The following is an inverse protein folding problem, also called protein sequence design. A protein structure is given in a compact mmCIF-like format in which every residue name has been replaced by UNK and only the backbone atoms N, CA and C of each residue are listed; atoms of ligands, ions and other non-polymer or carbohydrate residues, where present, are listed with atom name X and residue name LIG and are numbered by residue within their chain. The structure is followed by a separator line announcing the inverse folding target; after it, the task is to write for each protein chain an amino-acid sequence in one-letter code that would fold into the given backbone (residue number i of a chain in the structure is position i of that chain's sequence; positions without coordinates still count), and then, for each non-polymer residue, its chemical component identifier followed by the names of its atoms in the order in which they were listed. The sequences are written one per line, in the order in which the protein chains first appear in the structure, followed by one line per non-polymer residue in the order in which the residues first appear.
data_IF_210974294014
#
_entry.id   IF_210974294014
#
_cell.length_a   1.000
_cell.length_b   1.000
_cell.length_c   1.000
_cell.angle_alpha   90.00
_cell.angle_beta   90.00
_cell.angle_gamma   90.00
#
_symmetry.space_group_name_H-M   'P 1'
#
loop_
_entity.id
_entity.type
_entity.pdbx_description
1 polymer ?
#
# COMPACT_ATOMS: atom_id res chain seq x y z
N UNK A 1 -9.38 -8.22 -22.00
CA UNK A 1 -8.05 -9.09 -22.12
C UNK A 1 -7.74 -9.77 -21.19
N UNK A 2 -7.37 -11.22 -21.16
CA UNK A 2 -6.74 -11.68 -19.72
C UNK A 2 -5.01 -11.53 -19.34
N UNK A 3 -4.32 -11.49 -18.69
CA UNK A 3 -2.93 -11.61 -18.34
C UNK A 3 -2.44 -12.65 -18.79
N UNK A 4 -1.59 -13.08 -19.58
CA UNK A 4 -0.79 -14.58 -19.22
C UNK A 4 -0.06 -14.53 -18.27
N UNK A 5 0.05 -15.70 -17.66
CA UNK A 5 1.24 -16.04 -16.84
C UNK A 5 2.79 -15.50 -17.59
N UNK A 6 3.49 -15.56 -19.17
CA UNK A 6 4.12 -15.31 -19.38
C UNK A 6 4.47 -13.86 -19.77
N UNK A 7 3.25 -12.79 -19.87
CA UNK A 7 3.16 -11.19 -19.84
C UNK A 7 3.86 -11.04 -18.44
N UNK A 8 3.45 -11.82 -17.16
CA UNK A 8 4.10 -11.39 -15.97
C UNK A 8 5.25 -12.07 -16.02
N UNK A 9 5.92 -12.55 -16.39
CA UNK A 9 7.44 -13.27 -16.11
C UNK A 9 7.98 -12.24 -17.12
N UNK A 10 7.69 -11.60 -18.48
CA UNK A 10 8.95 -10.46 -18.65
C UNK A 10 8.74 -9.79 -17.99
N UNK A 11 7.15 -8.84 -17.43
CA UNK A 11 7.47 -7.97 -16.39
C UNK A 11 8.20 -7.84 -15.58
N UNK A 12 8.00 -9.10 -14.84
CA UNK A 12 8.86 -8.94 -13.52
C UNK A 12 10.14 -8.98 -13.11
N UNK A 13 10.53 -9.51 -14.92
CA UNK A 13 12.01 -10.08 -15.23
C UNK A 13 12.74 -8.60 -15.44
N UNK A 14 11.62 -8.06 -16.01
CA UNK A 14 12.28 -6.46 -16.78
C UNK A 14 12.36 -5.40 -15.57
N UNK A 15 11.17 -5.60 -15.37
CA UNK A 15 11.17 -4.11 -13.80
C UNK A 15 11.42 -5.09 -12.29
N UNK A 16 12.14 -5.83 -12.53
CA UNK A 16 13.04 -6.32 -10.80
C UNK A 16 14.18 -5.34 -10.37
N UNK A 17 13.93 -5.06 -9.18
CA UNK A 17 15.12 -4.33 -8.70
C UNK A 17 15.14 -4.95 -7.50
N UNK A 18 16.34 -4.28 -6.86
CA UNK A 18 16.64 -4.39 -5.33
C UNK A 18 15.76 -3.88 -4.49
N UNK A 19 15.31 -4.41 -3.27
CA UNK A 19 14.62 -3.55 -2.18
C UNK A 19 15.49 -2.98 -1.62
N UNK A 20 14.35 -1.79 -0.97
CA UNK A 20 15.00 -0.85 -0.33
C UNK A 20 13.72 -0.71 1.34
N UNK A 21 14.24 -1.18 2.20
CA UNK A 21 13.33 -1.53 3.50
C UNK A 21 13.09 -0.18 4.00
N UNK A 22 13.87 1.35 3.56
CA UNK A 22 13.98 2.53 4.82
C UNK A 22 12.71 3.18 4.25
N UNK A 23 11.58 3.12 3.50
CA UNK A 23 10.65 3.58 2.73
C UNK A 23 9.81 2.63 2.35
N UNK A 24 8.00 2.79 2.42
CA UNK A 24 6.91 2.13 2.14
C UNK A 24 6.12 3.03 0.69
N UNK A 25 5.41 2.22 0.25
CA UNK A 25 4.41 3.66 -1.10
C UNK A 25 3.57 2.45 -0.89
N UNK A 26 2.17 3.23 -1.31
CA UNK A 26 0.49 2.12 -1.66
C UNK A 26 1.62 1.24 -2.74
N UNK A 27 0.35 0.39 -3.02
CA UNK A 27 0.30 -0.84 -4.43
C UNK A 27 0.16 -0.18 -5.49
N UNK A 28 -0.40 1.18 -5.60
CA UNK A 28 -0.87 1.67 -7.01
C UNK A 28 0.27 1.40 -8.35
N UNK A 29 -0.10 1.02 -9.10
CA UNK A 29 0.86 0.73 -10.26
C UNK A 29 1.51 2.07 -11.67
N UNK A 30 0.77 2.95 -10.48
CA UNK A 30 1.30 4.42 -11.04
C UNK A 30 2.49 4.93 -10.31
N UNK A 31 3.53 4.50 -10.00
CA UNK A 31 4.75 5.31 -9.36
C UNK A 31 5.85 5.02 -10.89
N UNK A 32 6.65 6.46 -11.38
CA UNK A 32 7.58 6.57 -12.34
C UNK A 32 8.91 5.77 -11.54
N UNK A 33 9.67 5.95 -12.98
CA UNK A 33 11.30 5.18 -12.24
C UNK A 33 11.83 6.03 -11.06
N UNK A 34 12.36 5.79 -10.38
CA UNK A 34 12.88 6.44 -9.23
C UNK A 34 12.03 6.85 -8.19
N UNK A 35 10.59 6.96 -8.18
CA UNK A 35 9.75 7.29 -7.60
C UNK A 35 9.47 5.93 -6.43
N UNK A 36 9.39 5.52 -5.31
CA UNK A 36 9.94 4.88 -4.27
C UNK A 36 10.57 3.34 -4.72
N UNK A 37 11.48 3.77 -5.39
CA UNK A 37 12.19 2.34 -6.29
C UNK A 37 12.80 1.39 -5.00
N UNK A 38 12.12 0.09 -4.99
CA UNK A 38 12.77 -0.98 -3.67
C UNK A 38 11.92 -0.64 -2.93
N UNK A 39 10.79 0.43 -2.37
CA UNK A 39 9.97 0.75 -1.42
C UNK A 39 9.37 -0.46 -0.93
N UNK A 40 8.50 -0.95 -0.09
CA UNK A 40 7.83 -1.87 0.48
C UNK A 40 6.53 -1.68 0.23
N UNK A 41 6.01 -1.96 -0.96
CA UNK A 41 4.49 -1.95 -1.55
C UNK A 41 3.53 -2.01 -1.14
N UNK A 42 2.58 -1.50 0.02
CA UNK A 42 1.34 -1.62 0.71
C UNK A 42 -0.10 -1.13 0.62
N UNK A 43 -0.76 -1.76 0.60
CA UNK A 43 -2.10 -0.26 0.38
C UNK A 43 -2.06 0.89 1.73
N UNK A 44 -2.19 1.63 0.83
CA UNK A 44 -1.77 3.20 1.45
C UNK A 44 -0.44 3.52 1.84
N UNK A 45 0.52 2.68 1.66
CA UNK A 45 1.85 2.82 2.49
C UNK A 45 1.74 2.84 3.55
N UNK A 46 2.58 3.64 4.75
CA UNK A 46 2.19 3.95 6.13
C UNK A 46 1.42 4.48 6.73
N UNK A 47 0.41 5.13 6.21
CA UNK A 47 -1.11 5.63 5.95
C UNK A 47 -1.96 4.69 6.51
N UNK A 48 -2.30 3.40 5.52
CA UNK A 48 -2.58 2.11 5.40
C UNK A 48 -2.04 1.13 7.04
N UNK A 49 -1.11 1.53 7.68
CA UNK A 49 -0.82 0.94 9.23
C UNK A 49 -1.26 1.92 9.98
N UNK A 50 -1.44 3.20 9.41
CA UNK A 50 -2.20 4.13 10.80
C UNK A 50 -3.76 3.81 10.50
N UNK A 51 -4.10 3.50 9.13
CA UNK A 51 -5.52 3.14 9.22
C UNK A 51 -6.14 1.63 9.52
N UNK A 52 -5.26 0.81 9.99
CA UNK A 52 -5.29 -0.66 10.36
C UNK A 52 -5.24 -0.20 11.89
N UNK A 53 -4.58 1.01 12.52
CA UNK A 53 -4.35 0.60 13.94
C UNK A 53 -5.88 1.76 14.61
N UNK A 54 -6.75 2.81 13.65
CA UNK A 54 -7.62 3.44 14.02
C UNK A 54 -8.55 1.94 13.75
N UNK A 55 -9.09 1.11 13.34
CA UNK A 55 -9.82 0.50 13.52
C UNK A 55 -9.36 -0.83 14.70
N UNK A 56 -8.23 -0.83 15.43
CA UNK A 56 -7.88 -1.92 16.26
C UNK A 56 -8.34 -0.59 18.03
N UNK A 57 -8.53 0.22 17.46
CA UNK A 57 -8.80 1.03 18.64
C UNK A 57 -8.37 2.20 19.40
N UNK A 58 -7.11 2.89 18.59
CA UNK A 58 -6.25 3.69 18.32
C UNK A 58 -7.26 5.35 17.68
N UNK A 59 -7.14 6.32 18.80
CA UNK A 59 -7.53 8.01 17.85
C UNK A 59 -6.01 7.76 16.64
N UNK A 60 -7.01 8.46 16.02
CA UNK A 60 -6.15 9.30 14.37
C UNK A 60 -4.93 9.38 14.74
N UNK A 61 -4.70 10.46 15.79
CA UNK A 61 -3.66 10.98 16.37
C UNK A 61 -2.39 9.91 17.24
N UNK A 62 -3.09 9.07 17.71
CA UNK A 62 -2.44 8.18 18.83
C UNK A 62 -1.95 7.02 17.13
N UNK A 63 -2.36 6.72 16.28
CA UNK A 63 -2.05 5.72 15.13
C UNK A 63 -1.40 6.90 14.55
N UNK A 64 -0.93 7.79 13.77
CA UNK A 64 -0.39 8.29 13.06
C UNK A 64 0.70 8.37 14.35
N UNK A 65 1.03 8.82 15.12
CA UNK A 65 2.16 9.10 15.87
C UNK A 65 2.63 7.83 16.13
N UNK A 66 2.19 6.82 16.40
CA UNK A 66 2.85 5.68 16.20
C UNK A 66 3.65 4.98 15.14
N UNK A 67 3.01 4.99 14.19
CA UNK A 67 3.40 4.80 13.06
C UNK A 67 5.27 5.78 12.16
N UNK A 68 4.72 7.29 12.83
CA UNK A 68 6.17 8.10 12.70
C UNK A 68 7.02 7.73 13.11
N UNK A 69 6.85 7.89 14.40
CA UNK A 69 7.85 7.38 15.40
C UNK A 69 8.48 5.92 15.47
N UNK A 70 7.58 4.97 14.89
CA UNK A 70 8.52 3.47 14.52
C UNK A 70 9.08 3.80 13.37
N UNK A 71 8.64 4.49 11.81
CA UNK A 71 9.42 4.68 11.14
C UNK A 71 10.62 5.69 11.03
N UNK A 72 10.52 6.46 12.14
CA UNK A 72 12.08 7.37 12.50
C UNK A 72 13.38 6.86 13.33
N UNK A 73 12.42 5.84 14.24
CA UNK A 73 13.48 5.18 15.20
C UNK A 73 13.82 3.92 14.23
N UNK A 74 13.19 3.57 12.84
CA UNK A 74 13.78 2.71 11.91
C UNK A 74 14.78 3.25 11.02
N UNK A 75 15.00 4.39 11.51
CA UNK A 75 15.84 5.21 9.66
C UNK A 75 14.80 5.12 8.61
N UNK A 76 13.30 5.08 8.69
CA UNK A 76 12.53 4.84 7.67
C UNK A 76 12.56 6.77 7.62
N UNK A 77 11.54 7.03 6.27
CA UNK A 77 10.95 8.21 6.53
C UNK A 77 9.20 7.78 6.08
N UNK A 78 8.31 8.16 7.12
CA UNK A 78 7.05 8.14 6.88
C UNK A 78 6.66 8.89 5.25
N UNK A 79 6.25 7.68 4.55
CA UNK A 79 5.87 7.63 3.42
C UNK A 79 4.13 7.58 3.06
N UNK A 80 3.80 8.63 2.13
CA UNK A 80 2.19 8.79 1.69
C UNK A 80 1.96 8.54 0.17
N UNK A 81 0.96 9.15 -0.18
CA UNK A 81 0.94 9.25 -1.40
C UNK A 81 -0.42 10.56 -1.87
N UNK A 82 -1.04 11.49 -2.46
CA UNK A 82 -1.78 11.94 -3.08
C UNK A 82 -1.99 11.65 -4.86
N UNK A 83 -3.17 12.69 -5.26
CA UNK A 83 -3.29 12.33 -7.11
C UNK A 83 -3.07 13.99 -7.55
N UNK A 84 -3.48 14.00 -8.58
CA UNK A 84 -3.72 14.95 -9.40
C UNK A 84 -5.32 15.38 -9.53
N UNK A 85 -6.06 14.13 -9.14
CA UNK A 85 -7.32 14.34 -8.59
C UNK A 85 -7.97 14.35 -7.49
N UNK A 86 -7.18 14.87 -6.63
CA UNK A 86 -7.58 14.87 -5.72
C UNK A 86 -8.41 16.48 -5.24
N UNK A 87 -9.74 17.00 -4.93
CA UNK A 87 -10.65 17.68 -5.14
C UNK A 87 -11.58 17.90 -6.14
N UNK A 88 -11.59 16.79 -7.50
CA UNK A 88 -12.13 16.55 -8.27
C UNK A 88 -13.21 15.37 -8.05
N UNK A 89 -14.14 15.34 -6.95
CA UNK A 89 -14.51 14.38 -6.57
C UNK A 89 -13.97 13.31 -5.79
N UNK A 90 -12.74 13.02 -4.98
CA UNK A 90 -12.24 12.64 -4.22
C UNK A 90 -11.73 13.70 -3.17
N UNK A 91 -11.25 12.99 -1.82
CA UNK A 91 -11.11 13.87 -0.78
C UNK A 91 -9.36 13.89 -0.97
N UNK A 92 -8.80 12.91 -1.27
CA UNK A 92 -7.39 12.36 -1.33
C UNK A 92 -7.32 11.45 -2.22
N UNK A 93 -6.25 11.52 -3.07
CA UNK A 93 -5.84 10.74 -4.61
C UNK A 93 -5.45 9.41 -4.03
N UNK A 94 -5.33 9.06 -2.98
CA UNK A 94 -5.09 7.64 -2.90
C UNK A 94 -6.30 6.99 -2.79
N UNK A 95 -6.29 5.41 -3.82
CA UNK A 95 -7.66 5.02 -3.76
C UNK A 95 -8.01 4.32 -2.47
N UNK A 96 -6.74 3.53 -1.51
CA UNK A 96 -6.97 2.97 -0.78
C UNK A 96 -7.70 3.91 0.96
N UNK A 97 -6.85 5.13 1.08
CA UNK A 97 -7.63 6.04 2.22
C UNK A 97 -9.00 6.55 1.37
N UNK A 98 -8.93 7.31 0.18
CA UNK A 98 -10.25 7.28 -0.21
C UNK A 98 -11.56 7.01 -0.03
N UNK A 99 -11.53 5.48 -0.55
CA UNK A 99 -12.54 4.34 -0.27
C UNK A 99 -12.67 4.20 1.14
N UNK A 100 -11.87 4.49 1.86
CA UNK A 100 -12.21 4.25 3.18
C UNK A 100 -12.87 5.05 3.93
N UNK A 101 -12.79 6.77 3.37
CA UNK A 101 -13.90 7.75 4.28
C UNK A 101 -15.23 7.28 3.00
N UNK A 102 -14.82 7.08 1.95
CA UNK A 102 -15.96 7.11 1.29
C UNK A 102 -17.48 5.69 0.99
N UNK A 103 -16.70 4.59 1.78
CA UNK A 103 -17.20 3.40 1.57
C UNK A 103 -16.82 2.99 3.72
N UNK A 104 -17.01 3.62 4.09
CA UNK A 104 -15.88 3.63 5.51
C UNK A 104 -16.78 2.50 6.44
N UNK A 105 -18.06 2.03 6.17
CA UNK A 105 -18.73 0.81 6.67
C UNK A 105 -17.67 -0.82 5.90
N UNK A 106 -17.11 -1.14 4.71
CA UNK A 106 -16.41 -1.70 4.57
C UNK A 106 -15.27 -2.16 5.58
N UNK A 107 -14.58 -1.16 5.85
CA UNK A 107 -12.90 -1.07 6.25
C UNK A 107 -13.38 -0.81 8.11
N UNK A 108 -14.75 -1.14 8.83
CA UNK A 108 -15.28 -1.28 10.03
C UNK A 108 -14.38 0.28 10.63
N UNK A 109 -14.67 1.19 9.91
CA UNK A 109 -14.21 2.48 10.75
C UNK A 109 -14.74 3.39 10.38
N UNK A 110 -14.99 3.78 10.58
CA UNK A 110 -15.67 5.24 10.71
C UNK A 110 -15.24 6.82 9.57
N UNK A 111 -16.00 7.59 8.80
CA UNK A 111 -15.49 7.90 7.92
C UNK A 111 -14.95 9.28 8.64
N UNK A 112 -15.57 9.87 9.95
CA UNK A 112 -15.17 10.79 10.39
C UNK A 112 -13.35 10.32 10.90
N UNK A 113 -13.35 9.26 11.26
CA UNK A 113 -12.15 9.15 12.01
C UNK A 113 -10.78 9.10 10.74
N UNK A 114 -11.17 8.60 9.94
CA UNK A 114 -10.31 8.80 8.39
C UNK A 114 -10.21 10.05 7.80
N UNK A 115 -11.44 10.94 7.89
CA UNK A 115 -11.49 12.45 7.70
C UNK A 115 -10.28 12.99 8.88
N UNK A 116 -10.33 12.70 9.95
CA UNK A 116 -9.51 13.08 11.22
C UNK A 116 -8.11 12.80 11.01
N UNK A 117 -7.86 11.56 10.87
CA UNK A 117 -6.10 10.89 10.04
C UNK A 117 -5.52 11.54 9.32
N UNK A 118 -6.44 11.73 8.23
CA UNK A 118 -6.25 12.45 7.05
C UNK A 118 -5.41 14.07 7.09
N UNK A 119 -6.33 14.68 8.31
CA UNK A 119 -6.15 16.13 8.53
C UNK A 119 -4.66 16.03 9.24
N UNK A 120 -4.65 15.24 10.15
CA UNK A 120 -3.16 15.17 11.19
C UNK A 120 -2.39 15.12 10.00
N UNK A 121 -2.22 14.18 9.22
CA UNK A 121 -1.04 13.34 8.23
C UNK A 121 -0.91 15.17 7.71
N UNK A 122 -1.69 15.75 6.85
CA UNK A 122 -1.56 16.81 6.23
C UNK A 122 -0.89 17.97 7.08
N UNK A 123 -1.47 18.08 8.67
CA UNK A 123 -0.52 18.92 9.43
C UNK A 123 0.64 18.42 9.66
N UNK A 124 0.65 17.26 9.76
CA UNK A 124 2.67 16.75 10.10
C UNK A 124 3.28 17.04 8.98
N UNK A 125 2.97 16.69 7.78
CA UNK A 125 3.39 16.87 6.81
C UNK A 125 3.89 18.51 6.47
N UNK A 126 3.16 19.08 6.89
CA UNK A 126 3.09 20.58 6.75
C UNK A 126 4.22 21.14 8.03
N UNK A 127 4.04 20.88 8.75
CA UNK A 127 4.96 21.07 10.35
C UNK A 127 6.51 20.42 10.40
N UNK A 128 6.38 19.53 10.01
CA UNK A 128 7.30 18.61 10.18
C UNK A 128 8.75 18.82 8.89
N UNK A 129 8.02 18.48 7.88
CA UNK A 129 9.00 18.63 6.72
C UNK A 129 9.92 17.11 6.52
N UNK A 130 9.58 16.34 7.29
CA UNK A 130 10.38 15.07 7.39
C UNK A 130 9.41 14.13 6.59
N UNK A 131 8.92 14.24 6.07
CA UNK A 131 7.38 13.26 5.70
C UNK A 131 7.73 13.29 4.05
N UNK A 132 7.42 12.03 3.64
CA UNK A 132 7.31 12.19 1.83
C UNK A 132 6.30 11.71 1.35
N UNK A 133 5.91 12.64 0.97
CA UNK A 133 4.68 13.06 0.03
C UNK A 133 4.28 12.71 -1.41
N UNK A 134 4.26 11.71 -2.42
CA UNK A 134 4.48 11.41 -4.03
C UNK A 134 3.16 11.87 -4.57
N UNK A 135 2.71 13.43 -5.16
CA UNK A 135 1.94 13.45 -5.69
C UNK A 135 1.91 12.54 -7.12
N UNK A 136 1.11 11.40 -6.98
CA UNK A 136 0.97 11.22 -8.41
C UNK A 136 -0.06 11.09 -9.56
N UNK A 137 0.42 11.25 -11.00
CA UNK A 137 -0.22 12.57 -12.35
C UNK A 137 -0.23 11.35 -13.18
N UNK A 138 -1.24 10.41 -13.14
CA UNK A 138 -1.41 9.65 -14.40
C UNK A 138 -2.93 8.76 -13.96
N UNK A 139 -3.41 8.20 -14.94
CA UNK A 139 -4.54 7.52 -14.57
C UNK A 139 -4.17 6.15 -14.51
N UNK A 140 -4.82 5.25 -13.60
CA UNK A 140 -4.96 4.10 -13.27
C UNK A 140 -5.16 3.12 -14.87
N UNK A 141 -4.31 1.94 -14.99
CA UNK A 141 -3.83 1.68 -16.33
C UNK A 141 -3.44 -0.19 -16.05
N UNK A 142 -3.96 -0.60 -14.45
CA UNK A 142 -3.38 -1.75 -14.56
C UNK A 142 -3.53 -3.01 -15.05
N UNK A 143 -2.68 -4.07 -14.74
CA UNK A 143 -3.73 -5.30 -16.11
C UNK A 143 -3.87 -5.64 -14.79
N UNK A 144 -3.38 -6.24 -14.00
CA UNK A 144 -3.54 -7.71 -12.71
C UNK A 144 -2.62 -7.17 -11.59
N UNK A 145 -2.96 -7.67 -10.45
CA UNK A 145 -2.08 -7.77 -8.95
C UNK A 145 -1.08 -8.53 -9.05
N UNK A 146 0.05 -8.28 -8.85
CA UNK A 146 1.34 -8.99 -8.54
C UNK A 146 1.33 -8.74 -6.69
N UNK A 147 1.32 -9.74 -6.40
CA UNK A 147 1.98 -10.64 -5.09
C UNK A 147 3.44 -10.71 -4.82
N UNK A 148 4.00 -9.99 -4.30
CA UNK A 148 5.56 -10.07 -4.78
C UNK A 148 5.65 -10.89 -3.01
N UNK A 149 6.21 -12.64 -3.10
CA UNK A 149 6.74 -12.95 -2.48
C UNK A 149 8.23 -13.11 -1.85
N UNK A 150 9.29 -12.29 -3.02
CA UNK A 150 10.89 -12.32 -2.81
C UNK A 150 11.05 -11.12 -1.64
N UNK A 151 12.23 -11.41 -0.32
CA UNK A 151 12.79 -10.99 0.61
C UNK A 151 13.86 -9.40 -0.22
N UNK A 152 14.71 -10.26 -1.34
CA UNK A 152 15.95 -9.18 -1.77
C UNK A 152 15.41 -8.38 -2.75
N UNK A 153 14.15 -8.53 -3.79
CA UNK A 153 14.06 -8.17 -4.73
C UNK A 153 12.51 -7.92 -5.08
N UNK A 154 12.27 -7.08 -5.57
CA UNK A 154 11.04 -6.26 -5.53
C UNK A 154 10.65 -5.95 -7.22
N UNK A 155 9.26 -5.58 -7.55
CA UNK A 155 9.18 -4.86 -8.80
C UNK A 155 8.34 -3.40 -9.06
N UNK A 156 9.32 -2.97 -9.79
CA UNK A 156 8.53 -1.49 -10.00
C UNK A 156 7.25 -1.59 -10.95
N UNK A 157 6.38 -0.71 -10.40
CA UNK A 157 5.15 -1.13 -10.70
C UNK A 157 4.21 -0.67 -12.43
N UNK A 158 4.88 0.21 -13.14
CA UNK A 158 5.11 1.09 -14.01
C UNK A 158 6.67 0.29 -15.22
N UNK A 159 6.29 -0.26 -16.15
CA UNK A 159 7.33 -0.08 -17.71
C UNK A 159 6.51 1.32 -18.29
N UNK A 160 7.74 2.47 -18.20
CA UNK A 160 6.84 3.47 -19.08
C UNK A 160 7.18 3.56 -20.34
N UNK A 161 8.13 2.54 -21.18
CA UNK A 161 8.19 2.41 -22.17
C UNK A 161 7.47 1.29 -23.04
N UNK A 162 6.30 0.45 -22.47
CA UNK A 162 5.64 -0.29 -22.87
C UNK A 162 4.49 0.33 -22.30
N UNK A 163 4.22 1.30 -21.59
CA UNK A 163 3.34 1.66 -20.70
C UNK A 163 1.87 0.80 -19.76
N UNK A 164 3.00 -0.35 -19.27
CA UNK A 164 1.90 -1.04 -19.13
C UNK A 164 2.43 -0.63 -17.11
N UNK A 165 1.24 -1.19 -16.48
CA UNK A 165 0.88 -0.80 -15.08
C UNK A 165 0.22 -2.31 -14.40
N UNK A 166 1.23 -2.99 -13.40
CA UNK A 166 0.58 -3.22 -12.25
C UNK A 166 0.57 -2.93 -10.98
N UNK A 167 -0.43 -3.50 -10.12
CA UNK A 167 -0.84 -3.07 -8.66
C UNK A 167 0.49 -4.38 -8.09
N UNK A 168 1.39 -3.74 -7.32
CA UNK A 168 2.68 -4.32 -6.49
C UNK A 168 2.02 -4.60 -4.75
N UNK A 169 2.09 -5.41 -4.67
CA UNK A 169 2.09 -6.03 -3.00
C UNK A 169 3.45 -6.73 -2.97
N UNK A 170 4.09 -6.20 -1.45
CA UNK A 170 5.19 -7.05 -0.95
C UNK A 170 4.71 -8.00 0.11
N UNK A 171 3.53 -8.86 0.37
CA UNK A 171 3.43 -9.68 1.27
C UNK A 171 4.23 -10.06 1.95
N UNK A 172 5.58 -10.59 2.06
CA UNK A 172 6.61 -11.03 2.74
C UNK A 172 6.84 -10.16 3.84
N UNK A 173 7.29 -8.65 3.04
CA UNK A 173 8.29 -7.50 3.66
C UNK A 173 6.81 -6.81 4.33
N UNK A 174 5.68 -7.03 3.59
CA UNK A 174 4.55 -5.74 4.85
C UNK A 174 4.78 -7.05 6.12
N UNK A 175 4.17 -7.85 6.10
CA UNK A 175 4.61 -9.07 7.56
C UNK A 175 5.13 -9.03 8.00
N UNK A 176 6.63 -8.50 7.72
CA UNK A 176 7.49 -8.40 8.65
C UNK A 176 7.26 -7.29 9.40
N UNK A 177 7.34 -5.46 8.03
CA UNK A 177 6.69 -4.64 8.68
C UNK A 177 5.47 -4.82 9.96
N UNK A 178 4.62 -4.95 10.06
CA UNK A 178 3.76 -5.00 10.73
C UNK A 178 3.84 -5.64 11.96
N UNK A 179 4.99 -6.76 12.19
CA UNK A 179 5.39 -7.26 13.48
C UNK A 179 6.18 -6.55 14.33
N UNK A 180 7.34 -5.56 13.66
CA UNK A 180 7.86 -4.61 13.73
C UNK A 180 7.47 -3.45 14.54
N UNK A 181 5.86 -2.94 13.99
CA UNK A 181 5.28 -2.04 14.39
C UNK A 181 4.45 -2.30 15.70
N UNK A 182 3.73 -4.15 15.87
CA UNK A 182 3.18 -3.95 16.90
C UNK A 182 4.35 -4.52 17.89
N UNK A 183 5.81 -4.66 17.47
CA UNK A 183 5.96 -5.04 18.38
C UNK A 183 6.92 -3.87 19.34
N UNK A 184 7.20 -2.64 18.43
CA UNK A 184 7.77 -0.95 18.77
C UNK A 184 6.03 -0.57 19.64
N UNK A 185 4.87 -1.06 19.05
CA UNK A 185 3.77 -0.60 20.13
C UNK A 185 3.88 -1.13 21.31
N UNK A 186 3.99 -2.55 22.10
CA UNK A 186 4.39 -3.38 22.80
C UNK A 186 5.41 -2.30 24.20
N UNK A 187 6.74 -2.32 23.32
CA UNK A 187 8.02 -1.52 23.78
C UNK A 187 6.90 -0.10 24.23
N UNK A 188 5.65 0.56 23.85
CA UNK A 188 4.84 1.79 24.33
C UNK A 188 4.21 1.38 25.42
N UNK A 189 3.70 0.46 25.74
CA UNK A 189 2.67 -0.14 26.52
C UNK A 189 0.91 -0.08 25.74
N UNK A 190 1.15 0.35 24.73
CA UNK A 190 0.04 0.31 23.69
C UNK A 190 -0.68 -1.27 23.10
N UNK A 191 -1.36 -1.92 23.47
CA UNK A 191 -1.85 -3.31 23.38
C UNK A 191 -2.34 -3.42 22.35
N UNK A 192 -1.67 -3.66 20.75
CA UNK A 192 -1.59 -3.95 19.55
C UNK A 192 -0.80 -5.32 19.31
N UNK A 193 -2.03 -6.48 19.14
CA UNK A 193 -1.16 -7.71 18.91
C UNK A 193 -0.73 -7.66 16.99
N UNK A 194 0.37 -8.50 16.94
CA UNK A 194 0.83 -8.76 15.55
C UNK A 194 0.02 -9.20 14.50
N UNK A 195 -0.81 -10.22 14.78
CA UNK A 195 -2.05 -11.33 14.71
C UNK A 195 -2.81 -9.69 14.00
N UNK A 196 -3.64 -9.24 15.56
CA UNK A 196 -4.96 -8.48 15.01
C UNK A 196 -4.06 -7.36 13.93
N UNK A 197 -3.24 -6.64 13.94
CA UNK A 197 -2.43 -5.94 12.87
C UNK A 197 -2.81 -6.58 11.53
N UNK A 198 -1.78 -7.40 11.24
CA UNK A 198 -1.91 -8.06 9.86
C UNK A 198 -3.16 -8.88 9.70
N UNK A 199 -4.35 -9.11 10.53
CA UNK A 199 -5.15 -9.93 10.08
C UNK A 199 -6.46 -8.31 9.39
N UNK A 200 -6.49 -7.17 10.29
CA UNK A 200 -6.99 -6.17 9.64
C UNK A 200 -6.23 -5.33 8.76
N UNK A 201 -5.03 -5.22 8.68
CA UNK A 201 -4.52 -5.25 7.16
C UNK A 201 -4.42 -5.74 5.93
N UNK A 202 -4.57 -6.99 5.91
CA UNK A 202 -5.54 -7.83 4.97
C UNK A 202 -6.64 -7.51 4.37
N UNK A 203 -7.55 -7.45 5.69
CA UNK A 203 -9.35 -6.90 5.48
C UNK A 203 -8.96 -5.65 4.48
N UNK A 204 -8.42 -4.63 5.11
CA UNK A 204 -8.24 -3.41 4.11
C UNK A 204 -7.87 -3.57 2.89
N UNK A 205 -7.01 -4.51 3.02
CA UNK A 205 -6.38 -4.26 1.47
C UNK A 205 -7.17 -5.19 0.78
N UNK A 206 -7.93 -5.87 0.90
CA UNK A 206 -8.76 -7.05 0.28
C UNK A 206 -10.25 -6.02 -0.03
N UNK A 207 -10.70 -5.31 1.16
CA UNK A 207 -11.66 -4.42 0.66
C UNK A 207 -11.36 -3.19 -0.42
N UNK A 208 -10.18 -2.83 -0.30
CA UNK A 208 -9.83 -2.06 -1.25
C UNK A 208 -10.04 -2.28 -2.74
N UNK A 209 -9.44 -3.69 -2.79
CA UNK A 209 -9.11 -4.27 -4.29
C UNK A 209 -10.61 -4.89 -4.51
N UNK A 210 -11.26 -4.84 -3.85
CA UNK A 210 -12.62 -5.46 -4.21
C UNK A 210 -13.77 -4.31 -4.32
N UNK A 211 -13.65 -2.64 -3.96
CA UNK A 211 -14.15 -1.58 -4.47
C UNK A 211 -13.80 -0.82 -5.14
N UNK A 212 -12.30 -0.29 -5.59
CA UNK A 212 -11.77 0.13 -6.35
C UNK A 212 -11.94 -0.43 -8.03
N UNK A 213 -12.70 0.27 -8.75
CA UNK A 213 -12.94 0.30 -10.10
C UNK A 213 -11.91 -0.51 -11.01
N UNK A 214 -11.03 0.69 -10.71
CA UNK A 214 -9.23 0.20 -11.26
C UNK A 214 -8.63 -1.35 -10.83
N UNK A 215 -9.34 -2.37 -9.74
CA UNK A 215 -8.82 -3.39 -9.38
C UNK A 215 -10.03 -4.49 -9.15
N UNK A 216 -10.97 -4.40 -8.95
CA UNK A 216 -11.86 -5.33 -9.05
C UNK A 216 -12.17 -6.12 -9.93
N UNK A 217 -11.82 -7.60 -9.58
CA UNK A 217 -11.88 -8.34 -10.76
C UNK A 217 -10.74 -8.98 -11.66
N UNK A 218 -9.76 -7.99 -11.13
CA UNK A 218 -8.97 -7.86 -11.80
C UNK A 218 -7.70 -9.58 -11.35
N UNK A 219 -7.10 -10.36 -11.97
CA UNK A 219 -6.24 -11.32 -11.84
C UNK A 219 -5.23 -10.72 -11.17
N UNK A 220 -5.02 -12.19 -9.64
CA UNK A 220 -4.11 -12.23 -9.08
C UNK A 220 -3.24 -13.13 -9.23
N UNK A 221 -1.56 -12.76 -9.28
CA UNK A 221 -0.64 -13.20 -9.51
C UNK A 221 0.56 -13.69 -8.11
N UNK A 222 0.92 -14.22 -7.49
CA UNK A 222 2.06 -14.45 -7.06
C UNK A 222 3.26 -14.88 -7.65
N UNK A 223 4.59 -13.56 -7.52
CA UNK A 223 5.69 -13.52 -8.28
C UNK A 223 6.46 -13.63 -6.96
N UNK A 224 7.67 -14.65 -7.40
CA UNK A 224 9.00 -14.78 -6.97
C UNK A 224 9.91 -14.20 -7.79
N UNK A 225 10.91 -13.32 -7.58
CA UNK A 225 11.38 -12.59 -7.86
C UNK A 225 12.95 -12.97 -7.73
N UNK A 226 12.93 -13.52 -6.47
CA UNK A 226 14.48 -13.68 -6.33
C UNK A 226 15.79 -14.51 -6.74
N UNK A 227 14.82 -15.59 -8.34
CA UNK A 227 16.05 -16.46 -9.02
C UNK A 227 16.35 -15.15 -9.77
N UNK A 228 17.01 -16.00 -11.58
CA UNK A 228 16.94 -15.43 -12.25
C UNK A 228 15.93 -15.22 -13.30
N UNK A 229 15.25 -16.24 -12.87
CA UNK A 229 13.97 -16.55 -13.62
C UNK A 229 13.22 -16.21 -13.02
N UNK A 230 11.84 -15.59 -12.67
CA UNK A 230 10.59 -15.41 -11.83
C UNK A 230 10.05 -16.70 -11.80
N UNK A 231 9.42 -16.75 -10.63
CA UNK A 231 8.22 -17.77 -10.26
C UNK A 231 7.17 -17.65 -10.31
N UNK A 232 6.06 -17.46 -11.52
CA UNK A 232 4.72 -16.68 -11.31
C UNK A 232 4.02 -17.96 -11.23
N UNK A 233 2.82 -17.78 -10.56
CA UNK A 233 1.38 -18.50 -9.94
C UNK A 233 0.23 -17.66 -10.12
N UNK A 234 -1.19 -17.63 -10.85
CA UNK A 234 -2.08 -17.37 -11.03
C UNK A 234 -3.16 -18.16 -10.03
N UNK A 235 -3.46 -17.11 -9.20
CA UNK A 235 -3.59 -17.72 -7.04
C UNK A 235 -5.07 -17.06 -7.54
N UNK A 236 -5.91 -16.74 -8.40
CA UNK A 236 -7.18 -16.29 -8.37
C UNK A 236 -7.32 -14.48 -9.00
N UNK A 237 -8.67 -14.00 -8.15
CA UNK A 237 -9.07 -12.78 -8.88
C UNK A 237 -9.32 -11.67 -7.86
N UNK A 238 -9.37 -10.40 -8.20
CA UNK A 238 -9.68 -9.23 -6.81
C UNK A 238 -11.27 -9.34 -6.53
N UNK A 239 -11.35 -9.54 -5.60
CA UNK A 239 -13.00 -9.34 -4.93
C UNK A 239 -13.64 -8.23 -5.91
N UNK A 240 -15.24 -8.46 -6.02
CA UNK A 240 -16.20 -7.62 -6.80
C UNK A 240 -17.06 -6.85 -5.24
N UNK A 241 -16.83 -5.98 -4.60
CA UNK A 241 -17.59 -5.87 -3.57
C UNK A 241 -18.49 -4.79 -4.47
N UNK A 242 -20.15 -4.83 -4.40
CA UNK A 242 -20.77 -3.88 -4.93
C UNK A 242 -21.07 -2.98 -3.76
N UNK A 243 -21.45 -1.92 -4.28
CA UNK A 243 -21.32 -0.46 -3.64
C UNK A 243 -23.07 0.30 -4.18
#
# INVERSE_FOLDING_TARGET
MSVSIQDVIAFSKKMRVATDNSKTKCVDGGYRAGEAEGAIAIAGGHAGVCMALVKLGLTPKEAFSLVYDFAKSAGQVFCWHTDTHEGHGCVVGCGHFNASIGSSEHYGVSSEKMTELLEVMRKAQEDLGEMEMIVLNRDHAEKAILVVTSTDFTVKPWDQEDNVQYFIYDKVRHLVLLKKVAAFAAERGISVSAEALIAVSDEHTNTTLGLLGSSKGKQIFTVDVSGAEPVVEEVGVAPVIEV
#
